data_IF_924238988502
#
_entry.id   IF_924238988502
#
_cell.length_a   1.000
_cell.length_b   1.000
_cell.length_c   1.000
_cell.angle_alpha   90.00
_cell.angle_beta   90.00
_cell.angle_gamma   90.00
#
_symmetry.space_group_name_H-M   'P 1'
#
loop_
_entity.id
_entity.type
_entity.pdbx_description
1 polymer ?
#
# COMPACT_ATOMS: atom_id res chain seq x y z
N UNK A 1 4.40 39.08 -17.28
CA UNK A 1 3.31 38.53 -16.95
C UNK A 1 2.64 37.26 -17.45
N UNK A 2 3.31 36.52 -19.03
CA UNK A 2 3.24 35.46 -19.46
C UNK A 2 4.05 34.52 -17.85
N UNK A 3 5.16 34.52 -17.76
CA UNK A 3 6.02 33.85 -16.64
C UNK A 3 5.01 33.21 -15.65
N UNK A 4 4.66 34.58 -14.79
CA UNK A 4 4.04 34.10 -13.68
C UNK A 4 2.51 33.74 -13.69
N UNK A 5 1.80 33.44 -14.53
CA UNK A 5 0.49 33.04 -15.33
C UNK A 5 0.70 31.71 -15.15
N UNK A 6 1.98 31.18 -15.49
CA UNK A 6 2.23 30.03 -15.72
C UNK A 6 2.35 28.84 -14.66
N UNK A 7 3.87 29.66 -13.99
CA UNK A 7 3.87 29.31 -12.69
C UNK A 7 2.75 29.31 -11.54
N UNK A 8 1.66 29.99 -11.57
CA UNK A 8 0.74 29.76 -11.38
C UNK A 8 -0.32 28.51 -11.22
N UNK A 9 -0.83 28.38 -12.64
CA UNK A 9 -0.97 27.37 -13.49
C UNK A 9 -0.44 26.21 -12.38
N UNK A 10 1.35 25.55 -12.62
CA UNK A 10 1.42 24.75 -12.27
C UNK A 10 1.69 24.88 -10.48
N UNK A 11 1.30 25.67 -10.02
CA UNK A 11 1.22 25.13 -8.45
C UNK A 11 0.12 25.07 -8.40
N UNK A 12 -1.54 25.70 -9.20
CA UNK A 12 -2.55 25.16 -8.92
C UNK A 12 -2.81 23.47 -9.14
N UNK A 13 -2.20 23.17 -10.29
CA UNK A 13 -2.05 21.90 -10.51
C UNK A 13 -1.72 20.87 -9.55
N UNK A 14 -0.28 21.01 -9.15
CA UNK A 14 0.38 20.45 -7.95
C UNK A 14 -0.81 20.24 -6.86
N UNK A 15 -1.28 21.17 -6.08
CA UNK A 15 -2.69 21.36 -5.14
C UNK A 15 -4.00 20.92 -5.52
N UNK A 16 -4.19 20.33 -6.41
CA UNK A 16 -5.34 19.93 -7.17
C UNK A 16 -4.49 18.21 -7.59
N UNK A 17 -3.33 18.11 -7.84
CA UNK A 17 -2.82 16.55 -7.65
C UNK A 17 -2.78 15.97 -6.34
N UNK A 18 -2.62 16.66 -5.29
CA UNK A 18 -2.62 15.90 -3.83
C UNK A 18 -3.75 16.02 -3.13
N UNK A 19 -4.98 17.13 -3.93
CA UNK A 19 -6.09 16.93 -3.29
C UNK A 19 -6.88 15.83 -3.59
N UNK A 20 -6.89 15.77 -5.25
CA UNK A 20 -7.41 14.65 -5.33
C UNK A 20 -6.77 13.03 -4.62
N UNK A 21 -5.56 12.80 -4.47
CA UNK A 21 -4.84 11.73 -3.79
C UNK A 21 -5.50 11.19 -2.81
N UNK A 22 -5.27 12.72 -1.66
CA UNK A 22 -5.92 12.23 -0.53
C UNK A 22 -7.25 12.13 -0.82
N UNK A 23 -8.49 12.75 -1.12
CA UNK A 23 -9.66 12.43 -1.59
C UNK A 23 -9.97 10.91 -2.07
N UNK A 24 -9.12 10.68 -2.93
CA UNK A 24 -9.33 9.25 -3.33
C UNK A 24 -8.77 7.68 -2.58
N UNK A 25 -7.89 8.36 -1.69
CA UNK A 25 -7.22 7.47 -0.77
C UNK A 25 -8.53 7.17 0.54
N UNK A 26 -8.86 8.23 0.85
CA UNK A 26 -9.98 8.26 1.73
C UNK A 26 -11.42 7.24 1.41
N UNK A 27 -11.59 7.44 0.00
CA UNK A 27 -12.50 6.65 -0.69
C UNK A 27 -12.30 5.51 -0.71
N UNK A 28 -11.58 5.17 -1.05
CA UNK A 28 -11.18 3.41 -1.02
C UNK A 28 -10.87 3.03 0.09
N UNK A 29 -9.96 3.48 0.82
CA UNK A 29 -10.24 3.12 2.82
C UNK A 29 -11.54 2.93 3.28
N UNK A 30 -12.35 3.82 2.66
CA UNK A 30 -14.08 3.90 3.14
C UNK A 30 -14.23 2.89 2.63
N UNK A 31 -14.52 2.16 1.14
CA UNK A 31 -15.25 1.34 0.48
C UNK A 31 -14.85 0.17 1.22
N UNK A 32 -13.17 -0.15 1.75
CA UNK A 32 -12.86 -1.30 2.08
C UNK A 32 -13.59 -1.73 3.29
N UNK A 33 -13.05 -0.79 4.13
CA UNK A 33 -13.70 -0.32 5.43
C UNK A 33 -14.87 -1.45 5.42
N UNK A 34 -16.00 -0.61 4.50
CA UNK A 34 -17.32 -1.52 4.53
C UNK A 34 -17.61 -2.67 4.32
N UNK A 35 -16.34 -3.16 3.16
CA UNK A 35 -16.70 -4.35 2.75
C UNK A 35 -15.87 -5.50 3.75
N UNK A 36 -15.23 -5.37 3.92
CA UNK A 36 -14.40 -6.26 4.61
C UNK A 36 -13.73 -6.03 6.25
N UNK A 37 -13.88 -4.86 6.69
CA UNK A 37 -13.93 -4.83 8.32
C UNK A 37 -14.98 -5.39 8.95
N UNK A 38 -14.68 -6.46 9.82
CA UNK A 38 -15.45 -6.94 11.01
C UNK A 38 -15.41 -5.61 12.00
N UNK A 39 -16.51 -5.93 13.34
CA UNK A 39 -16.49 -5.16 14.01
C UNK A 39 -15.19 -5.45 15.55
N UNK A 40 -14.99 -6.58 14.87
CA UNK A 40 -13.56 -7.23 16.39
C UNK A 40 -12.08 -7.02 15.69
N UNK A 41 -12.13 -6.12 14.69
CA UNK A 41 -10.72 -6.09 14.37
C UNK A 41 -9.76 -5.57 14.91
N UNK A 42 -8.59 -5.57 14.72
CA UNK A 42 -7.77 -4.61 15.24
C UNK A 42 -6.35 -4.31 14.51
N UNK A 43 -5.78 -4.76 13.24
CA UNK A 43 -5.29 -4.16 12.75
C UNK A 43 -6.06 -4.53 10.89
N UNK A 44 -5.59 -3.33 10.41
CA UNK A 44 -6.04 -3.55 8.88
C UNK A 44 -4.95 -3.24 7.86
N UNK A 45 -4.73 -4.09 7.03
CA UNK A 45 -3.27 -4.09 5.84
C UNK A 45 -3.75 -4.20 4.95
N UNK A 46 -3.23 -2.52 4.01
CA UNK A 46 -3.19 -2.52 2.55
C UNK A 46 -2.04 -3.32 2.07
N UNK A 47 -2.33 -4.52 1.86
CA UNK A 47 -1.17 -5.24 1.08
C UNK A 47 -0.24 -4.87 -0.36
N UNK A 48 0.80 -4.66 0.42
CA UNK A 48 1.79 -3.96 -0.93
C UNK A 48 2.38 -5.67 -1.59
N UNK A 49 2.79 -5.38 -2.94
CA UNK A 49 3.23 -4.20 -3.52
C UNK A 49 2.03 -3.64 -4.39
N UNK A 50 0.33 -4.28 -4.39
CA UNK A 50 -0.82 -3.98 -4.99
C UNK A 50 -1.42 -2.91 -4.75
N UNK A 51 -0.89 -2.49 -2.79
CA UNK A 51 -1.87 -0.76 -2.78
C UNK A 51 -1.12 -0.16 -3.64
N UNK A 52 0.37 -0.13 -3.73
CA UNK A 52 1.00 1.14 -5.13
C UNK A 52 0.23 0.60 -6.62
N UNK A 53 -0.46 0.21 -6.62
CA UNK A 53 -1.35 0.08 -8.24
C UNK A 53 -1.88 1.43 -8.15
N UNK A 54 -2.53 1.79 -7.40
CA UNK A 54 -3.67 2.90 -7.00
C UNK A 54 -2.78 4.21 -7.68
N UNK A 55 -1.32 4.62 -7.84
CA UNK A 55 -0.82 5.49 -8.31
C UNK A 55 -1.08 5.31 -10.00
N UNK A 56 -1.44 4.47 -10.28
CA UNK A 56 -1.62 4.38 -11.95
C UNK A 56 -3.24 5.62 -11.91
N UNK A 57 -4.06 5.88 -11.47
CA UNK A 57 -4.90 6.61 -11.42
C UNK A 57 -4.19 8.14 -11.21
N UNK A 58 -3.51 7.86 -10.40
CA UNK A 58 -2.38 9.67 -9.80
C UNK A 58 -1.87 9.47 -11.68
N UNK A 59 -1.46 8.52 -12.13
CA UNK A 59 -0.83 8.98 -13.42
C UNK A 59 -1.50 9.43 -14.22
N UNK A 60 -2.71 9.27 -14.66
CA UNK A 60 -3.69 9.42 -15.36
C UNK A 60 -4.35 10.86 -15.15
N UNK A 61 -4.52 11.33 -13.85
CA UNK A 61 -4.60 12.76 -13.93
C UNK A 61 -3.24 13.18 -14.26
N UNK A 62 -2.63 13.37 -13.86
CA UNK A 62 -0.94 13.91 -14.58
C UNK A 62 -1.27 14.37 -16.11
N UNK A 63 -1.08 13.02 -16.56
CA UNK A 63 -1.65 12.55 -18.31
C UNK A 63 -2.61 13.89 -18.58
N UNK A 64 -3.53 14.00 -17.73
CA UNK A 64 -4.70 14.80 -18.10
C UNK A 64 -4.72 16.03 -17.97
N UNK A 65 -4.07 16.22 -16.76
CA UNK A 65 -3.73 17.85 -16.21
C UNK A 65 -2.22 18.52 -17.51
N UNK A 66 -1.51 17.94 -17.76
CA UNK A 66 -0.23 17.77 -18.75
C UNK A 66 -1.05 18.55 -20.31
N UNK A 67 -1.93 17.37 -20.53
CA UNK A 67 -2.49 17.84 -21.67
C UNK A 67 -3.26 19.03 -21.67
N UNK A 68 -4.38 20.07 -20.37
CA UNK A 68 -4.82 20.81 -20.34
C UNK A 68 -4.06 21.91 -20.42
N UNK A 69 -2.78 21.84 -19.62
CA UNK A 69 -1.87 22.91 -19.15
C UNK A 69 -0.74 23.22 -19.96
N UNK A 70 0.11 21.99 -20.58
CA UNK A 70 0.90 22.50 -21.47
C UNK A 70 0.82 21.87 -22.97
N UNK A 71 0.90 23.43 -23.85
CA UNK A 71 0.95 23.67 -25.14
C UNK A 71 1.83 22.26 -25.91
N UNK A 72 2.98 22.57 -25.33
CA UNK A 72 3.82 21.34 -26.13
C UNK A 72 3.92 20.10 -26.08
N UNK A 73 3.56 19.70 -24.59
CA UNK A 73 3.03 18.17 -24.81
C UNK A 73 1.40 17.93 -25.16
N UNK A 74 0.24 18.72 -25.52
CA UNK A 74 -0.10 18.39 -26.19
C UNK A 74 -0.09 18.32 -27.76
N UNK A 75 0.62 18.88 -28.13
CA UNK A 75 1.13 19.20 -29.86
C UNK A 75 2.00 17.80 -29.99
N UNK A 76 3.11 17.09 -28.74
CA UNK A 76 3.52 16.46 -28.49
C UNK A 76 2.80 14.99 -29.15
N UNK A 77 0.94 14.86 -27.94
CA UNK A 77 0.51 13.86 -28.13
C UNK A 77 -0.25 13.76 -29.32
N UNK A 78 -0.77 14.95 -29.87
CA UNK A 78 -1.25 15.55 -31.30
C UNK A 78 -0.51 14.16 -32.48
N UNK A 79 0.72 14.46 -32.66
CA UNK A 79 1.62 13.37 -33.37
C UNK A 79 2.22 12.28 -32.94
N UNK A 80 1.68 11.89 -31.77
CA UNK A 80 1.88 10.68 -31.62
C UNK A 80 0.75 9.98 -32.09
N UNK A 81 -1.01 10.65 -31.58
CA UNK A 81 -2.08 10.04 -32.00
C UNK A 81 -2.20 10.44 -33.77
N UNK A 82 -2.13 11.04 -34.18
CA UNK A 82 -1.83 11.45 -35.84
C UNK A 82 -1.12 10.11 -36.71
N UNK A 83 0.49 9.84 -36.04
CA UNK A 83 1.22 8.78 -36.49
C UNK A 83 0.68 7.16 -35.93
N UNK A 84 -0.11 6.78 -34.99
CA UNK A 84 -1.01 5.96 -35.06
C UNK A 84 -2.29 6.22 -35.44
N UNK A 85 -2.79 6.93 -36.24
CA UNK A 85 -4.34 7.49 -36.43
C UNK A 85 -4.97 5.68 -37.29
N UNK A 86 -4.54 5.16 -38.26
CA UNK A 86 -5.39 4.08 -39.00
C UNK A 86 -5.19 3.01 -37.88
N UNK A 87 -4.48 2.69 -37.32
CA UNK A 87 -4.22 1.51 -36.04
C UNK A 87 -5.16 2.19 -35.05
N UNK A 88 -5.35 3.44 -34.91
CA UNK A 88 -6.41 3.42 -33.52
C UNK A 88 -7.46 3.33 -34.35
N UNK A 89 -7.65 3.76 -35.34
CA UNK A 89 -8.93 4.04 -36.23
C UNK A 89 -9.49 2.66 -36.52
N UNK A 90 -8.71 1.41 -36.77
CA UNK A 90 -9.14 0.26 -37.44
C UNK A 90 -9.08 -0.70 -35.99
N UNK A 91 -8.65 -0.35 -35.03
CA UNK A 91 -9.14 -1.19 -33.71
C UNK A 91 -9.63 -0.31 -32.39
N UNK A 92 -10.08 0.89 -32.39
CA UNK A 92 -10.66 1.84 -31.98
C UNK A 92 -11.79 0.58 -30.81
N UNK A 93 -12.54 -0.23 -31.07
CA UNK A 93 -13.34 -0.64 -30.47
C UNK A 93 -12.62 -1.90 -29.62
N UNK A 94 -11.59 -1.94 -29.97
CA UNK A 94 -10.56 -3.35 -29.40
C UNK A 94 -10.10 -2.69 -28.15
N UNK A 95 -9.14 -1.37 -28.60
CA UNK A 95 -8.67 -0.34 -27.59
C UNK A 95 -9.26 -0.15 -26.62
N UNK A 96 -10.49 0.47 -26.37
CA UNK A 96 -11.59 0.74 -25.68
C UNK A 96 -12.32 -0.21 -24.61
N UNK A 97 -12.22 -1.44 -25.17
CA UNK A 97 -12.62 -2.59 -24.61
C UNK A 97 -11.53 -2.84 -23.90
N UNK A 98 -10.32 -3.20 -23.85
CA UNK A 98 -9.47 -3.39 -23.67
C UNK A 98 -9.16 -2.59 -22.29
N UNK A 99 -9.20 -0.99 -22.52
CA UNK A 99 -8.85 -0.06 -21.03
C UNK A 99 -9.69 -0.43 -20.15
N UNK A 100 -11.17 -0.62 -20.94
CA UNK A 100 -12.00 -0.58 -19.72
C UNK A 100 -11.92 -1.97 -18.95
N UNK A 101 -11.84 -2.94 -19.60
CA UNK A 101 -11.31 -4.01 -18.76
C UNK A 101 -10.14 -4.17 -17.58
N UNK A 102 -9.31 -3.48 -18.24
CA UNK A 102 -8.04 -3.40 -17.52
C UNK A 102 -8.21 -2.21 -16.26
N UNK A 103 -8.72 -1.12 -16.28
CA UNK A 103 -9.44 -0.71 -15.25
C UNK A 103 -10.39 -1.30 -14.37
N UNK A 104 -10.90 -2.82 -15.03
CA UNK A 104 -11.88 -3.27 -14.22
C UNK A 104 -11.17 -4.41 -13.14
N UNK A 105 -10.30 -4.75 -14.09
CA UNK A 105 -9.29 -5.54 -12.74
C UNK A 105 -8.39 -4.90 -12.60
N UNK A 106 -7.87 -3.80 -12.43
CA UNK A 106 -7.20 -3.19 -11.66
C UNK A 106 -7.83 -2.47 -10.26
N UNK A 107 -8.89 -2.00 -10.64
CA UNK A 107 -9.78 -1.50 -9.56
C UNK A 107 -10.01 -2.19 -8.20
N UNK A 108 -10.42 -4.05 -8.50
CA UNK A 108 -10.61 -5.19 -8.29
C UNK A 108 -9.23 -5.43 -7.31
N UNK A 109 -8.47 -5.81 -7.70
CA UNK A 109 -7.30 -5.92 -7.69
C UNK A 109 -6.98 -4.95 -6.64
N UNK A 110 -6.92 -3.92 -6.77
CA UNK A 110 -7.17 -3.11 -5.32
C UNK A 110 -7.78 -3.31 -4.41
N UNK A 111 -9.15 -3.20 -4.46
CA UNK A 111 -9.76 -3.45 -3.84
C UNK A 111 -9.91 -4.71 -2.98
N UNK A 112 -9.68 -5.46 -3.53
CA UNK A 112 -9.58 -7.24 -2.59
C UNK A 112 -8.42 -7.73 -2.52
N UNK A 113 -7.45 -6.66 -1.98
CA UNK A 113 -5.96 -7.09 -1.35
C UNK A 113 -6.03 -6.61 0.26
N UNK A 114 -6.55 -6.80 0.81
CA UNK A 114 -6.71 -6.65 2.31
C UNK A 114 -6.56 -7.50 3.09
N UNK A 115 -5.52 -7.45 4.21
CA UNK A 115 -5.53 -8.35 5.48
C UNK A 115 -6.43 -7.74 6.29
N UNK A 116 -7.00 -8.36 7.05
CA UNK A 116 -7.63 -8.22 8.26
C UNK A 116 -7.58 -8.89 9.94
N UNK A 117 -6.47 -8.42 10.79
CA UNK A 117 -6.74 -9.01 12.09
C UNK A 117 -7.26 -8.96 12.75
N UNK A 118 -8.49 -9.74 13.37
CA UNK A 118 -9.24 -9.52 14.48
C UNK A 118 -8.33 -9.98 15.79
N UNK A 119 -9.58 -10.25 16.98
CA UNK A 119 -8.99 -10.78 17.95
C UNK A 119 -8.29 -12.38 18.24
N UNK A 120 -8.60 -12.88 17.33
CA UNK A 120 -8.93 -14.77 17.52
C UNK A 120 -8.12 -15.24 16.04
N UNK A 121 -8.42 -14.70 14.79
CA UNK A 121 -7.80 -14.65 13.54
C UNK A 121 -7.68 -13.86 12.44
N UNK A 122 -6.84 -14.54 11.03
CA UNK A 122 -6.77 -13.45 10.08
C UNK A 122 -7.47 -14.20 9.10
N UNK A 123 -7.99 -12.65 8.45
CA UNK A 123 -8.90 -12.69 7.31
C UNK A 123 -8.17 -11.68 6.08
N UNK A 124 -7.67 -13.33 4.98
CA UNK A 124 -7.06 -12.55 3.80
C UNK A 124 -7.57 -12.56 2.90
N UNK A 125 -7.93 -11.06 2.32
CA UNK A 125 -8.70 -10.76 1.23
C UNK A 125 -7.94 -10.88 0.12
N UNK A 126 -7.54 -11.67 -1.02
CA UNK A 126 -6.68 -11.60 -2.37
C UNK A 126 -7.96 -11.50 -3.73
N UNK A 127 -6.88 -11.02 -4.63
CA UNK A 127 -7.72 -11.23 -6.02
C UNK A 127 -8.63 -12.74 -6.10
N UNK A 128 -7.91 -13.24 -6.19
CA UNK A 128 -8.33 -15.26 -6.31
C UNK A 128 -8.92 -15.88 -5.19
N UNK A 129 -9.26 -15.20 -4.41
CA UNK A 129 -10.34 -15.01 -2.73
C UNK A 129 -10.76 -14.22 -2.22
N UNK A 130 -11.90 -13.79 -2.87
CA UNK A 130 -12.73 -12.18 -2.94
C UNK A 130 -13.43 -12.25 -1.59
N UNK A 131 -13.86 -13.36 -1.03
CA UNK A 131 -14.35 -13.64 0.19
C UNK A 131 -13.97 -13.81 1.36
N UNK A 132 -12.52 -13.70 1.52
CA UNK A 132 -11.11 -13.73 2.49
C UNK A 132 -11.34 -15.26 2.62
N UNK A 133 -9.79 -15.95 3.08
CA UNK A 133 -9.35 -17.08 3.88
C UNK A 133 -9.06 -16.81 4.86
N UNK A 134 -9.42 -17.52 6.12
CA UNK A 134 -9.59 -17.33 7.49
C UNK A 134 -8.37 -18.34 8.12
N UNK A 135 -7.55 -18.01 9.19
CA UNK A 135 -6.70 -18.59 9.59
C UNK A 135 -6.91 -17.88 11.40
N UNK A 136 -6.38 -19.43 11.68
CA UNK A 136 -6.48 -19.46 13.75
C UNK A 136 -5.04 -18.91 13.73
N UNK A 137 -4.81 -17.93 14.67
CA UNK A 137 -3.44 -17.86 15.52
C UNK A 137 -2.25 -18.75 14.50
N UNK A 138 -3.07 -20.24 15.30
CA UNK A 138 -1.76 -21.35 15.30
C UNK A 138 -1.80 -21.46 13.93
N UNK A 139 -1.87 -21.10 12.96
CA UNK A 139 -1.59 -21.18 11.46
C UNK A 139 -0.39 -20.44 11.09
N UNK A 140 -0.06 -19.68 12.20
CA UNK A 140 1.17 -19.01 11.89
C UNK A 140 2.02 -20.12 11.79
N UNK A 141 3.04 -20.24 10.90
CA UNK A 141 4.40 -21.58 10.90
C UNK A 141 5.42 -20.78 11.68
N UNK A 142 5.60 -18.94 11.01
CA UNK A 142 6.94 -18.40 11.50
C UNK A 142 6.50 -16.93 11.23
N UNK A 143 7.16 -16.02 12.29
CA UNK A 143 7.43 -14.69 12.49
C UNK A 143 8.72 -14.45 12.11
N UNK A 144 9.44 -13.46 10.91
CA UNK A 144 10.28 -12.77 10.73
C UNK A 144 10.28 -11.21 10.81
N UNK A 145 11.54 -10.82 11.48
CA UNK A 145 11.15 -9.32 12.08
C UNK A 145 12.59 -8.69 12.25
N UNK A 146 12.73 -7.53 12.04
CA UNK A 146 14.06 -6.99 11.80
C UNK A 146 13.93 -5.49 11.13
N UNK A 147 14.83 -4.72 10.83
CA UNK A 147 15.27 -3.37 10.19
C UNK A 147 15.91 -3.92 8.95
N UNK A 148 15.06 -2.97 7.77
CA UNK A 148 16.31 -3.01 6.37
C UNK A 148 17.33 -1.98 6.47
N UNK A 149 18.69 -2.67 5.90
CA UNK A 149 19.74 -1.89 6.29
C UNK A 149 20.37 -0.96 4.85
N UNK A 150 19.25 -1.67 3.83
CA UNK A 150 19.93 -1.40 2.28
C UNK A 150 18.36 -0.47 1.53
N UNK A 151 18.53 0.73 1.16
CA UNK A 151 17.81 1.17 0.60
C UNK A 151 17.81 0.56 -1.22
N UNK A 152 16.37 0.72 -1.53
CA UNK A 152 16.46 0.56 -3.00
C UNK A 152 15.73 1.18 -3.45
N UNK A 153 16.24 1.70 -4.62
CA UNK A 153 15.90 2.86 -5.48
C UNK A 153 14.63 2.90 -6.26
N UNK A 154 13.84 1.62 -6.23
CA UNK A 154 12.40 1.63 -6.96
C UNK A 154 11.86 1.69 -5.95
N UNK A 155 10.38 2.71 -6.38
CA UNK A 155 9.16 2.92 -5.92
C UNK A 155 8.31 1.90 -4.96
N UNK A 156 8.62 0.97 -5.70
CA UNK A 156 7.94 -0.91 -5.10
C UNK A 156 8.96 -1.65 -3.70
N UNK A 157 9.91 -0.84 -3.49
CA UNK A 157 10.78 -1.51 -1.94
C UNK A 157 10.83 -0.42 -1.40
N UNK A 158 11.34 -1.18 0.01
CA UNK A 158 11.60 -0.74 1.56
C UNK A 158 12.70 0.47 1.23
N UNK A 159 12.71 1.59 2.12
CA UNK A 159 13.92 2.42 2.84
C UNK A 159 14.86 1.88 3.85
N UNK A 160 15.69 2.10 3.72
CA UNK A 160 16.75 2.16 4.90
C UNK A 160 16.17 2.76 6.19
N UNK A 161 15.79 1.85 7.07
CA UNK A 161 15.30 2.01 8.04
C UNK A 161 14.16 1.59 8.62
N UNK A 162 13.29 0.84 7.90
CA UNK A 162 12.21 0.25 8.01
C UNK A 162 12.08 -0.65 8.26
N UNK A 163 11.16 -0.75 9.33
CA UNK A 163 11.24 -1.94 10.41
C UNK A 163 10.13 -2.96 9.47
N UNK A 164 10.14 -4.28 9.48
CA UNK A 164 9.41 -4.95 8.89
C UNK A 164 8.89 -6.06 9.92
N UNK A 165 7.81 -6.51 10.17
CA UNK A 165 7.47 -7.82 10.94
C UNK A 165 5.90 -8.81 9.75
N UNK A 166 6.60 -9.59 9.51
CA UNK A 166 6.39 -10.54 8.52
C UNK A 166 5.72 -12.03 8.93
N UNK A 167 4.99 -12.14 9.10
CA UNK A 167 3.98 -13.55 9.59
C UNK A 167 4.83 -14.85 8.26
N UNK A 168 4.75 -15.81 8.61
CA UNK A 168 4.43 -16.90 7.36
C UNK A 168 3.48 -17.60 7.70
N UNK A 169 2.24 -17.93 7.06
CA UNK A 169 1.44 -19.15 7.40
C UNK A 169 1.74 -20.71 7.02
N UNK A 170 1.17 -21.54 7.09
CA UNK A 170 1.45 -22.80 6.70
C UNK A 170 1.29 -22.92 5.30
N UNK A 171 0.15 -22.18 5.00
CA UNK A 171 0.47 -22.42 3.58
C UNK A 171 1.22 -21.72 2.19
N UNK A 172 2.30 -20.98 2.90
CA UNK A 172 3.60 -20.32 2.65
C UNK A 172 2.86 -18.74 2.63
N UNK A 173 2.06 -18.13 2.75
CA UNK A 173 1.03 -16.91 2.70
C UNK A 173 2.13 -16.12 3.60
N UNK A 174 2.50 -15.06 3.21
CA UNK A 174 3.52 -13.89 4.03
C UNK A 174 2.35 -12.62 4.39
N UNK A 175 2.09 -12.42 5.40
CA UNK A 175 1.41 -10.66 5.57
C UNK A 175 2.58 -10.26 6.17
N UNK A 176 2.72 -9.17 5.98
CA UNK A 176 3.37 -7.95 6.51
C UNK A 176 2.68 -6.85 7.26
N UNK A 177 3.21 -7.42 8.65
CA UNK A 177 1.59 -6.21 9.61
C UNK A 177 2.25 -4.83 9.64
N UNK A 178 3.80 -4.69 9.06
CA UNK A 178 4.59 -3.13 9.22
C UNK A 178 3.31 -2.30 8.45
N UNK A 179 2.61 -3.01 7.26
CA UNK A 179 1.76 -2.27 5.87
C UNK A 179 0.74 -1.93 6.81
N UNK A 180 0.13 -1.52 7.67
CA UNK A 180 -0.74 -0.56 8.54
C UNK A 180 -1.60 0.28 7.92
N UNK A 181 -2.91 0.25 7.66
CA UNK A 181 -3.40 1.08 6.75
C UNK A 181 -4.41 2.05 8.09
N UNK A 182 -5.31 1.39 8.56
CA UNK A 182 -5.83 1.74 10.02
C UNK A 182 -5.91 0.55 11.23
N UNK A 183 -6.08 1.08 12.23
CA UNK A 183 -6.55 0.50 13.33
C UNK A 183 -7.53 0.32 13.84
N UNK A 184 -8.17 -0.71 14.87
CA UNK A 184 -9.37 -0.12 15.27
C UNK A 184 -9.52 0.78 16.54
N UNK A 185 -8.30 1.44 16.84
CA UNK A 185 -8.02 2.40 18.26
C UNK A 185 -7.47 3.81 17.03
N UNK A 186 -7.33 4.87 17.52
CA UNK A 186 -6.43 6.11 17.64
C UNK A 186 -5.31 5.92 18.24
N UNK A 187 -4.50 4.43 18.25
CA UNK A 187 -3.42 4.08 18.89
C UNK A 187 -2.57 4.08 18.10
N UNK A 188 -1.10 4.19 18.03
CA UNK A 188 -0.01 3.66 16.61
C UNK A 188 -0.35 2.31 16.54
N UNK A 189 -0.17 1.89 15.64
CA UNK A 189 -0.17 0.10 15.27
C UNK A 189 1.37 -0.60 15.59
N UNK A 190 2.07 0.32 15.82
CA UNK A 190 3.62 -0.59 16.89
C UNK A 190 2.74 -0.81 18.44
N UNK A 191 2.16 0.06 19.06
CA UNK A 191 1.48 -0.64 20.70
C UNK A 191 0.77 -1.59 20.28
N UNK A 192 -0.09 -1.61 19.68
CA UNK A 192 -0.89 -3.21 19.18
C UNK A 192 0.47 -4.33 18.71
N UNK A 193 1.19 -3.90 17.90
CA UNK A 193 1.99 -5.23 17.23
C UNK A 193 2.95 -5.45 18.35
N UNK A 194 3.33 -5.11 19.49
CA UNK A 194 3.87 -5.33 20.65
C UNK A 194 3.16 -5.72 21.04
N UNK A 195 1.42 -5.59 21.25
CA UNK A 195 1.37 -6.95 22.26
C UNK A 195 0.72 -8.22 21.50
N UNK A 196 0.45 -8.19 20.21
CA UNK A 196 0.33 -9.06 19.55
C UNK A 196 1.52 -9.86 19.35
N UNK A 197 2.62 -9.18 19.12
CA UNK A 197 4.13 -9.95 19.70
C UNK A 197 3.84 -10.92 20.44
N UNK A 198 3.68 -10.24 21.65
CA UNK A 198 3.77 -10.68 23.19
C UNK A 198 3.06 -12.48 23.20
N UNK A 199 1.64 -12.18 22.40
CA UNK A 199 0.71 -13.25 22.16
C UNK A 199 1.00 -14.42 21.02
N UNK A 200 1.78 -13.90 20.08
CA UNK A 200 2.41 -15.04 19.36
C UNK A 200 3.12 -15.71 20.13
N UNK A 201 4.66 -14.88 20.75
CA UNK A 201 5.48 -15.14 21.50
C UNK A 201 5.16 -16.62 22.51
N UNK A 202 4.19 -15.81 23.34
CA UNK A 202 3.67 -16.81 24.31
C UNK A 202 2.49 -18.10 23.70
N UNK A 203 2.24 -18.18 22.57
CA UNK A 203 1.91 -19.37 21.91
C UNK A 203 3.23 -20.13 21.26
N UNK A 204 4.12 -19.63 21.49
CA UNK A 204 5.89 -21.02 21.30
C UNK A 204 5.41 -20.92 19.55
N UNK A 205 5.15 -19.21 18.88
CA UNK A 205 5.61 -19.79 17.32
C UNK A 205 6.97 -19.28 17.30
N UNK A 206 7.58 -19.93 16.10
CA UNK A 206 8.94 -20.03 15.83
C UNK A 206 9.06 -18.04 15.37
N UNK A 207 9.96 -17.45 15.70
CA UNK A 207 10.57 -15.94 15.67
C UNK A 207 11.45 -16.00 15.30
N UNK A 208 12.19 -15.08 13.85
CA UNK A 208 13.76 -14.76 13.69
C UNK A 208 13.35 -13.31 13.90
N UNK A 209 14.71 -13.26 14.65
CA UNK A 209 14.75 -11.34 14.90
C UNK A 209 16.01 -11.34 14.75
N UNK A 210 16.45 -10.21 14.25
CA UNK A 210 17.38 -8.87 14.12
C UNK A 210 17.58 -7.88 14.89
N UNK A 211 18.41 -7.14 15.59
CA UNK A 211 18.96 -6.18 15.99
C UNK A 211 19.48 -5.42 14.72
N UNK A 212 19.87 -5.87 14.14
CA UNK A 212 20.84 -5.61 12.55
C UNK A 212 20.16 -4.28 12.32
N UNK A 213 20.49 -3.63 11.88
CA UNK A 213 20.35 -1.70 11.37
C UNK A 213 19.09 -1.45 12.11
N UNK A 214 19.49 -1.51 13.47
CA UNK A 214 18.07 -1.23 14.39
C UNK A 214 18.39 0.72 14.78
N UNK A 215 19.71 0.89 14.30
CA UNK A 215 20.06 2.18 14.60
C UNK A 215 19.44 3.46 13.89
N UNK A 216 19.12 2.70 12.39
CA UNK A 216 18.28 3.39 11.66
C UNK A 216 17.04 3.90 11.51
N UNK A 217 16.46 3.36 12.42
CA UNK A 217 14.78 3.16 12.96
C UNK A 217 15.15 4.89 13.83
N UNK A 218 16.16 5.15 14.60
CA UNK A 218 16.48 5.86 15.36
C UNK A 218 16.54 7.21 14.79
N UNK A 219 16.66 6.98 13.79
CA UNK A 219 17.46 8.56 12.93
C UNK A 219 15.70 9.27 12.63
N UNK A 220 14.96 8.43 12.03
CA UNK A 220 13.71 8.70 11.60
C UNK A 220 12.29 8.73 12.51
N UNK A 221 12.14 7.82 13.77
CA UNK A 221 10.93 7.99 14.57
C UNK A 221 11.68 8.08 15.77
N UNK A 222 10.48 8.65 16.39
CA UNK A 222 10.70 9.33 17.89
C UNK A 222 10.96 7.95 19.16
N UNK A 223 11.66 8.23 20.08
CA UNK A 223 11.66 7.08 21.19
C UNK A 223 10.78 6.74 21.63
N UNK A 224 9.45 6.74 21.75
CA UNK A 224 8.32 6.56 21.84
C UNK A 224 7.83 4.94 20.97
N UNK A 225 8.44 5.27 19.52
CA UNK A 225 7.99 4.35 18.74
C UNK A 225 8.95 3.36 18.62
N UNK A 226 10.66 4.16 18.35
CA UNK A 226 11.66 3.53 18.65
C UNK A 226 12.09 2.45 19.70
N UNK A 227 11.11 2.23 20.98
CA UNK A 227 11.10 1.76 22.41
C UNK A 227 9.92 0.14 21.33
N UNK A 228 9.48 0.66 21.62
CA UNK A 228 8.06 -0.61 20.85
C UNK A 228 8.36 -1.78 19.74
N UNK A 229 9.59 -1.01 18.29
CA UNK A 229 10.13 -1.30 18.06
C UNK A 229 11.17 -2.77 18.54
N UNK A 230 12.20 -1.94 19.39
CA UNK A 230 13.16 -2.40 19.89
C UNK A 230 12.32 -3.36 20.94
N UNK A 231 11.37 -3.03 21.77
CA UNK A 231 10.41 -4.93 22.51
C UNK A 231 10.56 -5.43 21.65
N UNK A 232 9.71 -5.56 20.39
CA UNK A 232 9.32 -6.83 19.66
C UNK A 232 10.52 -7.30 19.42
N UNK A 233 11.52 -6.63 19.12
CA UNK A 233 12.54 -7.68 18.34
C UNK A 233 13.55 -8.24 19.64
N UNK A 234 13.71 -7.82 20.38
CA UNK A 234 14.20 -8.09 21.67
C UNK A 234 12.94 -9.47 22.60
N UNK A 235 12.11 -9.53 22.01
CA UNK A 235 11.33 -11.06 22.53
C UNK A 235 11.03 -11.56 21.76
N UNK A 236 12.05 -12.44 22.18
CA UNK A 236 12.34 -14.14 21.59
C UNK A 236 12.25 -14.72 22.72
N UNK A 237 11.89 -16.26 22.65
CA UNK A 237 12.06 -17.18 23.37
C UNK A 237 13.43 -17.95 23.23
#
# INVERSE_FOLDING_TARGET
MKTLKTIFIWILSLIFIIIFSIVFFILLSFVQSKLFLPEDYILWIFKFPISRLIFIYELYIIIALLYFVNKNYRELLFILINFSKDFIKNYKTAIIFTFVIFNIILTYAILFNVTVITNNKIIDYTFLSPTGKEYEYNDIAKIDTGVYGKKRYLSFTHSKGDFYYIIELKDGTKIDLNEVDSTDSDIDYRFILENLDKEYVNMDIPKVSSMDNFEYCTEHLDKIYTDKIRNILLNTK
#
